data_IF_490573333380
#
_entry.id   IF_490573333380
#
_cell.length_a   1.000
_cell.length_b   1.000
_cell.length_c   1.000
_cell.angle_alpha   90.00
_cell.angle_beta   90.00
_cell.angle_gamma   90.00
#
_symmetry.space_group_name_H-M   'P 1'
#
loop_
_entity.id
_entity.type
_entity.pdbx_description
1 polymer ?
#
# COMPACT_ATOMS: atom_id res chain seq x y z
N UNK A 1 -8.07 -12.31 15.04
CA UNK A 1 -9.04 -11.90 13.81
C UNK A 1 -10.50 -11.98 13.10
N UNK A 2 -11.27 -13.02 14.50
CA UNK A 2 -12.70 -12.75 14.33
C UNK A 2 -13.46 -12.09 14.12
N UNK A 3 -13.46 -10.70 15.16
CA UNK A 3 -13.88 -9.67 15.54
C UNK A 3 -13.92 -8.46 14.33
N UNK A 4 -12.95 -8.97 13.20
CA UNK A 4 -12.12 -7.61 12.73
C UNK A 4 -13.47 -7.77 11.37
N UNK A 5 -14.34 -6.99 10.79
CA UNK A 5 -15.11 -7.04 9.89
C UNK A 5 -15.49 -5.49 9.43
N UNK A 6 -15.10 -5.10 8.26
CA UNK A 6 -15.49 -3.84 6.90
C UNK A 6 -15.76 -4.30 5.75
N UNK A 7 -16.17 -3.33 5.47
CA UNK A 7 -16.69 -4.08 3.94
C UNK A 7 -15.27 -3.77 3.17
N UNK A 8 -14.41 -3.30 3.44
CA UNK A 8 -12.71 -3.25 2.49
C UNK A 8 -11.99 -4.10 2.86
N UNK A 9 -12.18 -5.27 4.12
CA UNK A 9 -11.42 -5.87 4.20
C UNK A 9 -11.97 -7.35 4.31
N UNK A 10 -11.30 -8.11 3.40
CA UNK A 10 -11.20 -9.49 3.35
C UNK A 10 -11.68 -10.40 4.62
N UNK A 11 -12.47 -11.16 4.80
CA UNK A 11 -13.96 -11.84 5.40
C UNK A 11 -12.70 -12.71 6.21
N UNK A 12 -12.20 -13.18 7.11
CA UNK A 12 -11.92 -14.17 8.08
C UNK A 12 -13.04 -14.99 8.21
N UNK A 13 -13.33 -16.08 7.43
CA UNK A 13 -14.46 -17.04 8.04
C UNK A 13 -14.04 -18.19 8.76
N UNK A 14 -12.96 -18.83 8.72
CA UNK A 14 -12.27 -19.69 10.43
C UNK A 14 -11.38 -20.16 9.76
N UNK A 15 -11.02 -21.62 10.45
CA UNK A 15 -9.52 -22.23 10.38
C UNK A 15 -10.07 -24.01 10.29
N UNK A 16 -9.47 -24.35 9.42
CA UNK A 16 -9.37 -25.97 9.26
C UNK A 16 -8.03 -26.39 10.10
N UNK A 17 -8.26 -27.26 11.34
CA UNK A 17 -6.90 -28.27 11.53
C UNK A 17 -7.37 -29.50 11.66
N UNK A 18 -6.63 -30.30 10.10
CA UNK A 18 -6.89 -31.68 10.25
C UNK A 18 -5.61 -32.23 9.96
N UNK A 19 -5.28 -33.27 10.66
CA UNK A 19 -3.95 -33.92 10.45
C UNK A 19 -2.45 -33.38 10.61
N UNK A 20 -2.46 -32.25 11.15
CA UNK A 20 -1.22 -31.08 11.54
C UNK A 20 -1.29 -30.77 10.31
N UNK A 21 -2.34 -30.18 9.68
CA UNK A 21 -2.51 -29.14 8.20
C UNK A 21 -3.38 -27.92 8.66
N UNK A 22 -3.06 -26.53 9.06
CA UNK A 22 -3.59 -25.41 9.19
C UNK A 22 -4.09 -25.11 8.14
N UNK A 23 -5.41 -24.97 7.81
CA UNK A 23 -5.77 -23.92 6.66
C UNK A 23 -6.78 -22.34 7.10
N UNK A 24 -6.14 -21.33 6.42
CA UNK A 24 -7.23 -19.97 6.88
C UNK A 24 -8.01 -20.38 5.79
N UNK A 25 -9.45 -19.88 6.34
CA UNK A 25 -10.67 -20.17 5.13
C UNK A 25 -10.80 -18.49 5.36
N UNK A 26 -10.97 -17.64 4.11
CA UNK A 26 -11.56 -16.42 3.95
C UNK A 26 -12.18 -16.54 2.68
N UNK A 27 -13.41 -14.88 2.62
CA UNK A 27 -13.98 -14.73 1.91
C UNK A 27 -13.06 -15.09 0.33
N UNK A 28 -13.65 -15.22 -0.70
CA UNK A 28 -13.21 -15.65 -2.28
C UNK A 28 -13.68 -13.99 -2.69
N UNK A 29 -12.16 -13.51 -3.38
CA UNK A 29 -12.11 -12.46 -4.33
C UNK A 29 -11.91 -13.13 -5.50
N UNK A 30 -13.13 -13.14 -6.55
CA UNK A 30 -12.47 -13.04 -7.76
C UNK A 30 -11.99 -12.70 -8.78
N UNK A 31 -11.38 -11.35 -8.30
CA UNK A 31 -10.87 -10.60 -9.25
C UNK A 31 -9.33 -10.80 -9.03
N UNK A 32 -9.11 -12.01 -8.17
CA UNK A 32 -7.48 -12.12 -7.39
C UNK A 32 -7.32 -10.65 -6.85
N UNK A 33 -5.79 -10.72 -6.62
CA UNK A 33 -4.83 -9.65 -5.64
C UNK A 33 -4.40 -8.55 -6.93
N UNK A 34 -4.39 -7.38 -5.83
CA UNK A 34 -3.92 -6.08 -6.55
C UNK A 34 -2.94 -6.17 -7.57
N UNK A 35 -1.73 -6.67 -7.08
CA UNK A 35 -0.44 -6.92 -7.35
C UNK A 35 -0.47 -7.58 -9.11
N UNK A 36 -0.88 -8.53 -8.90
CA UNK A 36 -1.26 -9.48 -10.39
C UNK A 36 -1.86 -8.46 -11.10
N UNK A 37 -2.47 -7.93 -11.02
CA UNK A 37 -3.90 -6.85 -11.63
C UNK A 37 -2.80 -5.58 -12.08
N UNK A 38 -2.08 -4.60 -11.46
CA UNK A 38 -1.11 -3.59 -11.42
C UNK A 38 0.05 -4.20 -12.79
N UNK A 39 0.69 -5.82 -12.23
CA UNK A 39 1.78 -6.31 -12.62
C UNK A 39 1.84 -6.78 -14.45
N UNK A 40 0.37 -6.85 -14.73
CA UNK A 40 -0.36 -6.99 -16.07
C UNK A 40 0.00 -5.96 -17.03
N UNK A 41 0.62 -4.43 -15.96
CA UNK A 41 0.99 -3.25 -17.03
C UNK A 41 2.55 -3.55 -17.34
N UNK A 42 2.96 -4.35 -17.59
CA UNK A 42 5.15 -4.61 -18.02
C UNK A 42 5.60 -4.05 -16.80
N UNK A 43 6.27 -4.99 -16.15
CA UNK A 43 7.60 -5.17 -15.35
C UNK A 43 7.40 -4.69 -13.87
N UNK A 44 7.65 -6.42 -13.36
CA UNK A 44 7.27 -7.02 -11.77
C UNK A 44 8.98 -6.61 -10.97
N UNK A 45 8.73 -6.11 -10.30
CA UNK A 45 9.85 -6.50 -9.42
C UNK A 45 9.30 -7.01 -8.10
N UNK A 46 10.29 -8.07 -7.50
CA UNK A 46 9.79 -8.35 -6.38
C UNK A 46 9.93 -7.57 -5.08
N UNK A 47 9.08 -7.15 -4.21
CA UNK A 47 9.13 -6.59 -3.13
C UNK A 47 9.98 -7.04 -1.74
N UNK A 48 11.36 -6.05 -1.18
CA UNK A 48 11.91 -5.97 -0.22
C UNK A 48 11.60 -5.13 0.95
N UNK A 49 10.22 -5.91 1.49
CA UNK A 49 9.36 -5.09 2.86
C UNK A 49 11.06 -5.29 3.70
N UNK A 50 11.36 -6.02 4.00
CA UNK A 50 12.49 -6.92 5.20
C UNK A 50 13.26 -5.82 5.12
N UNK A 51 13.30 -4.27 4.16
CA UNK A 51 14.00 -3.37 4.89
C UNK A 51 13.40 -2.22 6.01
N UNK A 52 12.41 -2.42 5.97
CA UNK A 52 11.51 -1.66 6.97
C UNK A 52 11.66 -2.22 8.65
N UNK A 53 12.24 -3.16 8.77
CA UNK A 53 11.87 -4.32 10.29
C UNK A 53 13.42 -3.87 11.20
N UNK A 54 13.21 -2.30 11.48
CA UNK A 54 13.96 -2.38 12.68
C UNK A 54 13.37 -3.19 13.76
N UNK A 55 14.25 -3.88 14.48
CA UNK A 55 13.61 -4.58 15.95
C UNK A 55 12.32 -4.22 16.59
N UNK A 56 12.14 -3.29 16.69
CA UNK A 56 11.58 -2.75 17.67
C UNK A 56 10.13 -1.41 17.65
N UNK A 57 9.34 -1.37 16.28
CA UNK A 57 8.72 -0.72 16.12
C UNK A 57 7.40 -1.44 15.36
N UNK A 58 6.94 -1.98 15.72
CA UNK A 58 5.15 -1.94 15.05
C UNK A 58 4.20 -1.28 15.34
N UNK A 59 4.34 -0.02 14.45
CA UNK A 59 3.37 0.94 14.81
C UNK A 59 2.19 0.82 13.86
N UNK A 60 1.29 1.92 13.80
CA UNK A 60 0.39 1.97 12.51
C UNK A 60 0.88 2.93 11.64
N UNK A 61 2.02 3.60 12.33
CA UNK A 61 2.71 4.10 11.31
C UNK A 61 3.82 3.73 10.07
N UNK A 62 3.86 2.13 10.37
CA UNK A 62 4.27 1.30 9.03
C UNK A 62 3.25 0.52 8.61
N UNK A 63 2.63 0.33 8.77
CA UNK A 63 1.28 0.88 7.32
C UNK A 63 1.30 1.85 7.06
N UNK A 64 1.43 2.89 7.44
CA UNK A 64 1.00 4.07 6.65
C UNK A 64 2.35 4.59 5.58
N UNK A 65 3.16 3.83 5.85
CA UNK A 65 4.39 3.81 5.05
C UNK A 65 3.83 2.62 3.89
N UNK A 66 3.53 1.65 4.27
CA UNK A 66 3.26 0.62 3.28
C UNK A 66 2.31 0.49 2.58
N UNK A 67 1.07 1.51 2.92
CA UNK A 67 -0.06 1.85 2.33
C UNK A 67 0.34 3.16 0.86
N UNK A 68 2.10 4.10 1.40
CA UNK A 68 2.21 4.96 0.49
C UNK A 68 2.91 4.53 -0.32
N UNK A 69 3.60 2.71 -0.63
CA UNK A 69 4.31 2.21 -1.09
C UNK A 69 2.86 1.57 -2.13
N UNK A 70 1.79 1.11 -1.46
CA UNK A 70 0.62 0.33 -2.47
C UNK A 70 0.21 1.27 -3.42
N UNK A 71 -0.19 3.06 -2.73
CA UNK A 71 -1.07 4.14 -3.86
C UNK A 71 0.48 4.31 -4.84
N UNK A 72 1.89 4.39 -4.60
CA UNK A 72 2.88 4.40 -5.75
C UNK A 72 2.51 3.42 -6.54
N UNK A 73 2.25 2.13 -6.56
CA UNK A 73 2.34 1.15 -7.45
C UNK A 73 0.94 0.84 -8.25
N UNK A 74 0.09 1.64 -7.43
CA UNK A 74 -1.50 1.72 -8.24
C UNK A 74 -1.16 2.98 -9.10
N UNK A 75 -0.46 4.17 -8.71
CA UNK A 75 -0.21 5.14 -9.66
C UNK A 75 1.24 4.63 -11.06
N UNK A 76 1.81 3.87 -10.88
CA UNK A 76 3.04 3.70 -11.48
C UNK A 76 2.95 2.74 -12.03
N UNK A 77 2.09 1.22 -12.05
CA UNK A 77 1.75 -0.06 -12.45
C UNK A 77 3.14 -1.04 -12.24
N UNK A 78 4.22 0.04 -11.35
CA UNK A 78 5.26 -0.67 -10.98
C UNK A 78 5.46 -0.53 -9.57
N UNK A 79 6.59 -1.55 -9.02
CA UNK A 79 6.88 -1.68 -7.63
C UNK A 79 8.19 -0.79 -7.47
N UNK A 80 8.48 -0.05 -6.19
CA UNK A 80 9.18 1.20 -6.15
C UNK A 80 10.61 0.08 -6.06
N UNK A 81 11.59 0.30 -6.62
CA UNK A 81 13.31 -0.71 -6.50
C UNK A 81 13.79 0.07 -5.16
N UNK A 82 13.67 -0.75 -4.04
CA UNK A 82 14.44 -0.96 -2.86
C UNK A 82 15.25 -1.39 -3.08
N UNK A 83 16.16 -0.29 -2.29
CA UNK A 83 17.85 -0.88 -2.21
C UNK A 83 18.57 0.63 -2.65
N UNK A 84 18.29 1.70 -3.57
CA UNK A 84 18.52 2.98 -3.96
C UNK A 84 18.20 4.00 -3.10
N UNK A 85 18.17 5.08 -2.05
CA UNK A 85 17.86 5.97 -1.03
C UNK A 85 16.35 6.76 -2.36
N UNK A 86 15.23 5.80 -1.78
CA UNK A 86 13.77 6.01 -2.56
C UNK A 86 13.74 7.30 -2.40
N UNK A 87 13.67 8.29 -1.24
CA UNK A 87 13.91 9.60 -1.24
C UNK A 87 14.46 10.15 -2.04
N UNK A 88 15.49 9.91 -2.32
CA UNK A 88 16.33 10.63 -4.04
C UNK A 88 15.76 9.84 -5.30
N UNK A 89 15.22 9.09 -5.05
CA UNK A 89 14.35 8.34 -6.52
C UNK A 89 12.88 9.00 -6.81
N UNK A 90 12.37 9.33 -5.36
CA UNK A 90 11.10 10.10 -5.60
C UNK A 90 11.28 11.35 -5.87
N UNK A 91 12.44 11.97 -5.97
CA UNK A 91 12.37 13.36 -6.71
C UNK A 91 13.55 13.39 -8.16
N UNK A 92 13.77 12.07 -8.31
CA UNK A 92 14.19 11.75 -9.46
C UNK A 92 13.24 10.67 -10.37
N UNK A 93 11.60 11.23 -10.11
CA UNK A 93 10.77 10.85 -10.64
C UNK A 93 10.98 10.68 -12.42
N UNK A 94 10.65 9.23 -12.39
CA UNK A 94 10.86 8.86 -14.11
C UNK A 94 10.34 10.16 -14.81
N UNK A 95 10.96 10.15 -16.19
CA UNK A 95 10.65 10.86 -16.65
C UNK A 95 9.23 10.59 -17.42
N UNK A 96 8.36 11.58 -16.88
CA UNK A 96 6.77 11.30 -17.49
C UNK A 96 5.49 10.22 -15.99
N UNK A 97 6.58 10.99 -14.67
CA UNK A 97 5.43 10.41 -13.75
C UNK A 97 5.02 11.65 -13.36
N UNK A 98 5.38 12.81 -13.34
CA UNK A 98 4.68 14.02 -13.29
C UNK A 98 3.57 14.34 -14.39
N UNK A 99 3.07 13.78 -15.50
CA UNK A 99 2.62 13.97 -16.24
C UNK A 99 1.19 13.49 -16.40
N UNK A 100 0.75 12.54 -15.34
CA UNK A 100 0.17 11.59 -15.22
C UNK A 100 -0.98 11.75 -13.75
N UNK A 101 -0.04 12.34 -13.12
CA UNK A 101 -0.55 11.94 -11.81
C UNK A 101 -0.48 13.21 -10.95
N UNK A 102 -2.06 13.60 -10.16
CA UNK A 102 -2.36 14.94 -9.97
C UNK A 102 -1.26 15.25 -7.95
N UNK A 103 -0.71 16.49 -8.70
CA UNK A 103 0.04 17.23 -7.53
C UNK A 103 0.02 16.76 -6.18
N UNK A 104 -1.62 16.57 -5.78
CA UNK A 104 -2.18 16.28 -4.45
C UNK A 104 -1.92 14.79 -4.16
N UNK A 105 -1.60 14.01 -5.42
CA UNK A 105 -1.46 11.78 -4.70
C UNK A 105 -0.07 12.17 -4.79
N UNK A 106 0.75 12.57 -5.21
CA UNK A 106 2.28 12.68 -5.36
C UNK A 106 2.89 13.58 -3.94
N UNK A 107 1.73 14.27 -3.63
CA UNK A 107 1.85 14.54 -1.79
C UNK A 107 1.68 14.29 -0.88
N UNK A 108 0.51 13.38 -1.42
CA UNK A 108 0.29 12.27 -0.11
C UNK A 108 0.97 10.98 0.00
N UNK A 109 1.39 10.44 -1.61
CA UNK A 109 2.64 9.36 -1.60
C UNK A 109 3.60 10.02 -0.37
N UNK A 110 4.37 11.10 -0.62
CA UNK A 110 5.40 11.63 -0.22
C UNK A 110 5.02 11.35 0.81
N UNK A 111 4.27 11.95 1.72
CA UNK A 111 3.93 12.07 3.25
C UNK A 111 3.86 10.95 3.99
N UNK A 112 3.22 9.85 3.32
CA UNK A 112 3.10 8.71 4.00
C UNK A 112 4.36 8.10 4.30
N UNK A 113 5.24 8.14 3.03
CA UNK A 113 6.47 7.70 3.05
C UNK A 113 7.71 8.13 3.79
N UNK A 114 7.79 9.44 4.50
CA UNK A 114 8.35 9.81 5.17
C UNK A 114 9.17 9.13 6.29
N UNK A 115 10.16 9.80 6.17
CA UNK A 115 11.46 8.85 7.42
C UNK A 115 10.81 8.75 8.64
N UNK A 116 10.86 9.75 9.18
CA UNK A 116 10.56 10.06 10.62
C UNK A 116 8.45 9.86 10.28
N UNK A 117 8.47 8.42 11.28
CA UNK A 117 7.36 7.85 10.95
C UNK A 117 6.47 8.75 12.25
N UNK A 118 6.80 9.61 13.03
CA UNK A 118 5.82 10.75 13.25
C UNK A 118 4.99 11.25 12.97
N UNK A 119 5.89 11.87 11.97
CA UNK A 119 5.27 13.06 10.76
C UNK A 119 4.58 12.68 9.64
N UNK A 120 4.33 11.17 9.72
CA UNK A 120 3.20 10.71 8.84
C UNK A 120 1.57 10.54 8.96
N UNK A 121 1.14 10.86 7.82
CA UNK A 121 -0.25 11.51 7.99
C UNK A 121 -0.75 10.01 8.95
N UNK A 122 -1.91 10.18 9.60
CA UNK A 122 -3.10 8.93 9.97
C UNK A 122 -3.23 8.30 9.13
N UNK A 123 -4.49 6.99 9.14
CA UNK A 123 -5.14 6.58 8.40
C UNK A 123 -6.85 7.69 8.24
N UNK A 124 -6.91 8.28 9.34
CA UNK A 124 -8.13 9.09 9.28
C UNK A 124 -8.23 10.15 8.58
N UNK A 125 -6.65 10.83 8.21
CA UNK A 125 -6.08 12.29 7.42
C UNK A 125 -6.24 11.64 6.05
N UNK A 126 -5.19 10.71 6.15
CA UNK A 126 -4.87 9.77 4.33
C UNK A 126 -7.05 10.40 3.86
N UNK A 127 -7.48 9.35 5.18
CA UNK A 127 -8.91 8.90 4.09
C UNK A 127 -10.25 10.31 3.69
N UNK A 128 -9.97 11.45 4.45
CA UNK A 128 -10.17 12.87 4.24
C UNK A 128 -9.86 13.11 3.24
N UNK A 129 -8.35 13.45 2.99
CA UNK A 129 -7.68 13.59 1.67
C UNK A 129 -8.45 12.82 0.40
N UNK A 130 -8.67 11.87 0.54
CA UNK A 130 -9.14 11.20 -0.82
C UNK A 130 -10.41 11.33 -0.73
N UNK A 131 -11.26 11.55 0.13
CA UNK A 131 -12.80 12.30 -0.09
C UNK A 131 -12.50 13.49 -0.26
N UNK A 132 -12.03 14.45 0.01
CA UNK A 132 -11.81 15.65 -0.29
C UNK A 132 -11.79 15.74 -2.10
N UNK A 133 -11.07 15.00 -2.67
CA UNK A 133 -10.65 14.79 -4.06
C UNK A 133 -11.18 13.50 -4.97
N UNK A 134 -11.69 13.26 -4.46
CA UNK A 134 -13.06 12.31 -5.08
C UNK A 134 -13.91 13.17 -6.06
N UNK A 135 -13.38 12.78 -7.77
CA UNK A 135 -14.16 13.64 -8.47
C UNK A 135 -15.93 13.22 -8.68
N UNK A 136 -16.30 12.23 -8.17
CA UNK A 136 -16.83 11.29 -8.19
C UNK A 136 -18.69 11.97 -7.01
N UNK A 137 -18.31 12.76 -6.45
CA UNK A 137 -19.16 13.36 -5.48
C UNK A 137 -19.63 14.52 -5.87
N UNK A 138 -19.65 15.12 -7.57
CA UNK A 138 -20.42 15.97 -8.00
C UNK A 138 -21.58 15.54 -8.63
#
# INVERSE_FOLDING_TARGET
MKKLRAENIVRFLGVCLKDSKTMLVTEFMAGGDLFTRLSEAELGGELSWHLLGTKDCFSTKVDIYSFGVVLWEIVTGTSPRFGQNWFRAARYTKPGFQRRCPSWVAELITSCMLEDASARPTSKEIYRILLENDSDHV
#
